data_IF_859522795125
#
_entry.id   IF_859522795125
#
_cell.length_a   1.000
_cell.length_b   1.000
_cell.length_c   1.000
_cell.angle_alpha   90.00
_cell.angle_beta   90.00
_cell.angle_gamma   90.00
#
_symmetry.space_group_name_H-M   'P 1'
#
loop_
_entity.id
_entity.type
_entity.pdbx_description
1 polymer ?
#
# COMPACT_ATOMS: atom_id res chain seq x y z
N UNK A 1 -19.73 3.58 -5.54
CA UNK A 1 -18.43 4.06 -4.73
C UNK A 1 -17.60 4.38 -5.84
N UNK A 2 -17.37 5.88 -5.94
CA UNK A 2 -16.81 6.47 -6.57
C UNK A 2 -15.26 6.10 -6.72
N UNK A 3 -14.60 5.86 -7.47
CA UNK A 3 -12.80 4.95 -7.36
C UNK A 3 -12.30 6.15 -6.97
N UNK A 4 -12.82 7.80 -7.11
CA UNK A 4 -11.93 9.11 -7.05
C UNK A 4 -11.62 8.67 -5.57
N UNK A 5 -12.39 8.34 -4.44
CA UNK A 5 -13.09 8.16 -3.26
C UNK A 5 -11.79 7.33 -2.77
N UNK A 6 -11.08 6.49 -2.96
CA UNK A 6 -10.16 5.39 -2.28
C UNK A 6 -9.36 5.88 -1.42
N UNK A 7 -8.62 7.35 -2.00
CA UNK A 7 -7.78 7.72 -0.82
C UNK A 7 -8.65 8.42 -0.21
N UNK A 8 -9.20 8.82 -0.15
CA UNK A 8 -10.00 9.87 0.98
C UNK A 8 -10.50 9.09 1.96
N UNK A 9 -11.16 7.39 1.51
CA UNK A 9 -11.93 6.68 2.72
C UNK A 9 -10.87 6.50 4.13
N UNK A 10 -11.90 6.84 4.87
CA UNK A 10 -12.21 6.45 6.32
C UNK A 10 -12.33 5.24 7.01
N UNK A 11 -11.50 4.80 7.99
CA UNK A 11 -12.25 3.47 8.91
C UNK A 11 -12.71 4.27 9.82
N UNK A 12 -13.95 3.47 10.32
CA UNK A 12 -14.78 3.45 11.42
C UNK A 12 -13.50 4.03 13.08
N UNK A 13 -13.89 4.68 13.77
CA UNK A 13 -13.30 4.30 14.96
C UNK A 13 -13.62 2.97 15.80
N UNK A 14 -14.77 2.70 15.89
CA UNK A 14 -14.84 1.13 16.33
C UNK A 14 -14.19 -0.15 15.94
N UNK A 15 -14.31 -0.03 14.10
CA UNK A 15 -13.85 -0.93 14.00
C UNK A 15 -12.32 -0.93 13.83
N UNK A 16 -11.49 0.36 14.00
CA UNK A 16 -9.93 0.71 14.42
C UNK A 16 -9.36 0.19 15.82
N UNK A 17 -10.68 0.69 16.28
CA UNK A 17 -9.99 -0.08 18.06
C UNK A 17 -9.95 -1.54 18.27
N UNK A 18 -11.44 -2.38 17.38
CA UNK A 18 -11.42 -3.60 17.52
C UNK A 18 -10.47 -4.03 16.84
N UNK A 19 -9.61 -3.25 15.76
CA UNK A 19 -8.30 -3.81 15.33
C UNK A 19 -6.94 -4.09 15.95
N UNK A 20 -7.04 -2.65 16.87
CA UNK A 20 -6.30 -2.29 17.44
C UNK A 20 -5.95 -3.58 18.67
N UNK A 21 -7.12 -3.92 19.20
CA UNK A 21 -7.54 -4.60 20.50
C UNK A 21 -7.05 -6.27 20.18
N UNK A 22 -7.71 -6.56 18.90
CA UNK A 22 -7.02 -8.29 18.28
C UNK A 22 -5.56 -8.25 17.92
N UNK A 23 -4.83 -6.80 17.46
CA UNK A 23 -3.45 -6.67 17.17
C UNK A 23 -2.90 -6.97 18.90
N UNK A 24 -3.18 -5.98 19.95
CA UNK A 24 -2.48 -5.80 21.21
C UNK A 24 -2.70 -7.26 21.55
N UNK A 25 -3.36 -7.61 21.81
CA UNK A 25 -3.65 -9.03 22.41
C UNK A 25 -2.81 -10.20 21.93
N UNK A 26 -2.35 -10.33 20.44
CA UNK A 26 -1.64 -11.27 20.17
C UNK A 26 -0.22 -11.02 20.26
N UNK A 27 -0.13 -9.42 20.18
CA UNK A 27 1.38 -9.42 20.86
C UNK A 27 1.78 -9.73 22.20
N UNK A 28 0.83 -9.07 23.07
CA UNK A 28 1.27 -10.12 24.06
C UNK A 28 1.16 -11.54 24.50
N UNK A 29 0.63 -12.14 23.75
CA UNK A 29 1.07 -13.61 23.81
C UNK A 29 1.97 -13.99 23.04
N UNK A 30 3.06 -13.18 21.98
CA UNK A 30 3.78 -13.91 21.11
C UNK A 30 3.99 -12.95 19.78
N UNK A 31 4.39 -13.13 18.68
CA UNK A 31 4.38 -12.79 17.10
C UNK A 31 2.58 -12.70 16.79
N UNK A 32 2.52 -11.30 16.50
CA UNK A 32 0.93 -11.24 16.01
C UNK A 32 0.87 -12.25 14.44
N UNK A 33 -0.66 -12.49 14.21
CA UNK A 33 -0.24 -13.26 12.80
C UNK A 33 -0.37 -12.23 11.55
N UNK A 34 0.19 -12.98 10.41
CA UNK A 34 -0.22 -11.56 9.36
C UNK A 34 -1.68 -11.62 9.11
N UNK A 35 -2.93 -12.36 9.23
CA UNK A 35 -4.01 -11.70 9.16
C UNK A 35 -4.27 -10.03 9.85
N UNK A 36 -4.24 -10.80 11.71
CA UNK A 36 -4.28 -9.92 12.23
C UNK A 36 -3.54 -8.69 12.06
N UNK A 37 -2.47 -8.39 11.84
CA UNK A 37 -1.03 -7.93 11.61
C UNK A 37 -1.74 -6.64 9.99
N UNK A 38 -1.94 -7.24 9.18
CA UNK A 38 -2.70 -6.56 7.84
C UNK A 38 -4.27 -6.27 8.22
N UNK A 39 -4.73 -6.55 8.86
CA UNK A 39 -6.46 -6.07 9.15
C UNK A 39 -6.19 -4.73 9.86
N UNK A 40 -5.45 -4.64 10.80
CA UNK A 40 -5.16 -3.51 11.77
C UNK A 40 -4.18 -2.53 11.10
N UNK A 41 -2.82 -2.89 10.01
CA UNK A 41 -1.82 -1.91 9.17
C UNK A 41 -3.25 -1.52 8.49
N UNK A 42 -4.02 -2.30 7.46
CA UNK A 42 -5.30 -1.45 6.66
C UNK A 42 -6.06 -0.38 7.44
N UNK A 43 -6.48 -0.75 8.54
CA UNK A 43 -7.26 0.25 9.29
C UNK A 43 -6.06 1.48 9.57
N UNK A 44 -5.32 1.46 10.01
CA UNK A 44 -4.06 2.21 10.20
C UNK A 44 -3.85 3.42 9.17
N UNK A 45 -3.82 3.10 8.08
CA UNK A 45 -3.59 3.36 6.86
C UNK A 45 -5.25 4.69 6.48
N UNK A 46 -6.22 4.17 7.02
CA UNK A 46 -7.50 5.03 6.83
C UNK A 46 -7.57 5.59 8.34
N UNK A 47 -6.88 5.75 9.09
CA UNK A 47 -7.14 6.74 10.05
C UNK A 47 -6.53 7.86 9.93
N UNK A 48 -5.67 8.23 10.52
CA UNK A 48 -4.81 9.88 10.97
C UNK A 48 -3.56 9.71 9.89
N UNK A 49 -2.79 11.03 9.82
CA UNK A 49 -1.52 10.81 8.90
C UNK A 49 -0.73 10.08 10.05
N UNK A 50 -0.89 10.25 11.00
CA UNK A 50 0.47 9.52 11.91
C UNK A 50 0.26 7.93 11.70
N UNK A 51 -1.16 7.55 11.88
CA UNK A 51 -1.69 6.38 12.07
C UNK A 51 -1.33 5.43 10.63
N UNK A 52 -1.21 6.17 9.48
CA UNK A 52 -0.75 5.83 8.04
C UNK A 52 1.10 5.53 8.21
N UNK A 53 1.86 6.26 9.04
CA UNK A 53 3.24 6.24 8.74
C UNK A 53 3.38 4.57 9.72
N UNK A 54 2.75 4.31 10.62
CA UNK A 54 2.71 3.36 11.66
C UNK A 54 2.23 2.12 10.56
N UNK A 55 0.86 2.26 9.78
CA UNK A 55 0.30 1.64 9.18
C UNK A 55 1.41 0.75 7.80
N UNK A 56 1.92 1.40 7.43
CA UNK A 56 3.12 1.33 6.34
C UNK A 56 3.82 0.42 6.86
N UNK A 57 4.53 0.77 7.99
CA UNK A 57 5.69 -0.24 8.62
C UNK A 57 5.13 -1.68 8.96
N UNK A 58 4.02 -1.70 9.03
CA UNK A 58 3.63 -3.12 9.49
C UNK A 58 3.09 -3.53 8.12
N UNK A 59 2.56 -3.02 7.10
CA UNK A 59 2.56 -3.48 6.09
C UNK A 59 3.61 -4.09 5.11
N UNK A 60 4.85 -3.09 5.60
CA UNK A 60 6.51 -3.21 4.92
C UNK A 60 6.90 -4.80 5.34
N UNK A 61 6.58 -4.81 6.73
CA UNK A 61 6.89 -5.62 7.73
C UNK A 61 6.25 -6.86 7.13
N UNK A 62 5.48 -7.07 6.78
CA UNK A 62 4.23 -8.31 6.20
C UNK A 62 5.02 -8.69 5.07
N UNK A 63 5.53 -7.64 3.92
CA UNK A 63 5.49 -7.84 2.67
C UNK A 63 7.26 -8.82 2.87
N UNK A 64 8.09 -8.32 3.75
CA UNK A 64 9.19 -8.81 4.33
C UNK A 64 9.45 -10.12 4.50
N UNK A 65 8.74 -10.65 5.59
CA UNK A 65 8.92 -11.71 7.03
C UNK A 65 7.45 -12.53 6.42
N UNK A 66 6.54 -12.13 5.70
CA UNK A 66 5.54 -13.61 4.77
C UNK A 66 6.15 -14.09 3.75
N UNK A 67 5.93 -15.55 3.71
CA UNK A 67 6.94 -16.34 2.63
C UNK A 67 6.55 -16.37 1.49
N UNK A 68 4.28 -16.22 1.57
CA UNK A 68 3.27 -16.59 0.43
C UNK A 68 2.82 -15.07 -0.14
N UNK A 69 3.58 -15.59 -1.70
CA UNK A 69 3.48 -14.10 -2.39
C UNK A 69 1.89 -14.11 -2.57
N UNK A 70 0.75 -14.98 -2.70
CA UNK A 70 -0.32 -14.40 -2.80
C UNK A 70 -0.63 -13.30 -1.89
N UNK A 71 -0.44 -13.16 -0.89
CA UNK A 71 -1.04 -11.95 0.16
C UNK A 71 0.03 -10.58 -0.03
N UNK A 72 1.56 -10.91 -0.98
CA UNK A 72 1.96 -9.62 -1.11
C UNK A 72 1.35 -8.89 -1.67
N UNK A 73 1.16 -9.19 -2.77
CA UNK A 73 -0.24 -8.49 -4.11
C UNK A 73 -0.86 -7.10 -2.89
N UNK A 74 -1.86 -8.43 -2.11
CA UNK A 74 -2.70 -7.08 -1.42
C UNK A 74 -2.06 -6.20 -0.66
N UNK A 75 -0.72 -6.52 0.29
CA UNK A 75 0.02 -5.77 0.93
C UNK A 75 0.77 -4.96 -0.17
N UNK A 76 1.27 -5.21 -1.31
CA UNK A 76 2.00 -4.07 -2.36
C UNK A 76 1.04 -3.29 -2.93
N UNK A 77 -0.43 -3.61 -2.80
CA UNK A 77 -1.95 -2.86 -3.41
C UNK A 77 -1.94 -1.59 -2.06
N UNK A 78 -2.07 -2.04 -0.79
CA UNK A 78 -2.56 -0.99 0.21
C UNK A 78 -1.29 -0.14 0.82
N UNK A 79 0.34 -0.47 0.24
CA UNK A 79 1.25 0.50 0.38
C UNK A 79 0.99 1.57 -0.73
N UNK A 80 0.48 1.20 -1.86
CA UNK A 80 0.29 2.44 -2.71
C UNK A 80 -0.76 3.19 -2.20
N UNK A 81 -1.75 2.80 -1.44
CA UNK A 81 -2.36 3.30 -0.89
C UNK A 81 -2.33 4.59 -0.16
N UNK A 82 -1.22 3.83 0.95
CA UNK A 82 -0.93 4.47 1.44
C UNK A 82 0.23 5.61 1.71
N UNK A 83 1.08 5.20 0.60
CA UNK A 83 1.89 6.18 0.33
C UNK A 83 1.70 7.64 -0.21
N UNK A 84 0.63 7.29 -1.43
CA UNK A 84 -0.58 8.03 -1.82
C UNK A 84 -1.11 9.16 -1.02
N UNK A 85 -1.68 8.80 0.04
CA UNK A 85 -2.38 9.71 1.35
C UNK A 85 -0.99 10.40 2.06
N UNK A 86 0.32 9.74 1.94
CA UNK A 86 1.31 10.81 2.64
C UNK A 86 1.57 11.68 1.81
N UNK A 87 0.92 11.50 -0.04
CA UNK A 87 1.81 12.70 -0.67
C UNK A 87 3.25 12.04 -1.13
N UNK A 88 3.58 11.08 -1.54
CA UNK A 88 4.78 10.22 -1.76
C UNK A 88 4.31 9.62 -2.72
N UNK A 89 4.19 10.07 -3.89
CA UNK A 89 3.27 9.96 -4.94
C UNK A 89 4.64 8.80 -6.15
N UNK A 90 6.03 9.22 -5.89
CA UNK A 90 6.50 7.81 -6.38
C UNK A 90 6.92 7.03 -6.22
N UNK A 91 6.85 6.74 -4.58
CA UNK A 91 6.77 5.69 -3.88
C UNK A 91 5.11 4.75 -4.21
N UNK A 92 3.91 5.39 -4.66
CA UNK A 92 3.00 5.06 -4.61
C UNK A 92 2.80 4.53 -5.74
N UNK A 93 3.30 5.10 -6.78
CA UNK A 93 3.38 4.15 -8.09
C UNK A 93 4.58 3.54 -8.62
N UNK A 94 5.55 3.64 -7.89
CA UNK A 94 6.61 2.16 -7.69
C UNK A 94 5.67 1.29 -6.84
N UNK A 95 5.39 0.85 -6.03
CA UNK A 95 4.62 -0.35 -5.65
C UNK A 95 3.18 -0.66 -6.69
N UNK A 96 2.78 0.17 -7.21
CA UNK A 96 1.44 -0.07 -8.38
C UNK A 96 2.02 -0.53 -9.58
N UNK A 97 3.47 0.15 -9.93
CA UNK A 97 4.25 -0.55 -11.16
C UNK A 97 4.52 -1.78 -10.97
N UNK A 98 4.53 -2.11 -10.03
CA UNK A 98 5.22 -3.49 -9.65
C UNK A 98 4.12 -4.49 -9.65
N UNK A 99 2.63 -4.10 -9.11
CA UNK A 99 1.72 -4.81 -8.87
C UNK A 99 1.58 -5.16 -11.07
N UNK A 100 1.30 -4.27 -11.28
CA UNK A 100 1.02 -3.85 -12.79
C UNK A 100 2.07 -5.02 -13.63
N UNK A 101 3.48 -5.06 -13.15
CA UNK A 101 4.63 -5.80 -13.92
C UNK A 101 3.73 -7.48 -13.84
N UNK A 102 3.60 -7.42 -13.01
CA UNK A 102 3.57 -8.83 -12.08
C UNK A 102 1.61 -9.31 -12.57
N UNK A 103 0.83 -8.42 -13.00
CA UNK A 103 -0.35 -8.65 -12.92
C UNK A 103 -0.77 -7.93 -14.05
N UNK A 104 -0.60 -7.91 -15.38
CA UNK A 104 -0.36 -7.03 -15.98
C UNK A 104 -2.49 -6.65 -16.99
N UNK A 105 -3.44 -7.60 -16.25
CA UNK A 105 -4.49 -7.51 -16.89
C UNK A 105 -5.56 -6.94 -14.87
N UNK A 106 -4.74 -6.87 -14.02
CA UNK A 106 -5.27 -6.74 -12.92
C UNK A 106 -6.00 -4.81 -13.16
N UNK A 107 -7.36 -4.65 -13.02
CA UNK A 107 -8.01 -3.49 -13.39
C UNK A 107 -7.96 -2.90 -12.34
N UNK A 108 -7.84 -3.08 -11.06
CA UNK A 108 -8.15 -2.54 -10.16
C UNK A 108 -6.45 -2.04 -9.79
N UNK A 109 -5.67 -2.35 -9.89
CA UNK A 109 -4.02 -1.61 -10.03
C UNK A 109 -4.12 -0.27 -10.76
N UNK A 110 -4.38 -1.08 -11.86
CA UNK A 110 -4.69 0.27 -13.46
C UNK A 110 -5.63 1.63 -12.81
N UNK A 111 -6.93 0.90 -12.25
CA UNK A 111 -7.35 2.39 -11.72
C UNK A 111 -6.67 3.19 -10.99
N UNK A 112 -6.39 2.19 -9.80
CA UNK A 112 -5.61 2.81 -8.38
C UNK A 112 -4.34 3.79 -8.95
N UNK A 113 -3.55 3.54 -10.42
CA UNK A 113 -2.54 4.08 -10.37
C UNK A 113 -2.71 5.43 -11.26
N UNK A 114 -3.90 5.19 -12.06
CA UNK A 114 -4.38 6.55 -12.74
C UNK A 114 -4.95 7.84 -11.65
N UNK A 115 -5.73 6.89 -10.40
CA UNK A 115 -6.35 8.21 -9.42
C UNK A 115 -5.08 8.48 -8.96
N UNK A 116 -3.87 8.10 -8.42
CA UNK A 116 -2.70 8.29 -7.71
C UNK A 116 -1.99 9.77 -8.81
N UNK A 117 -1.83 9.03 -10.16
CA UNK A 117 -1.60 9.77 -11.41
C UNK A 117 -2.40 11.57 -11.54
N UNK A 118 -3.53 11.67 -11.02
CA UNK A 118 -4.77 12.45 -11.27
C UNK A 118 -4.23 13.20 -9.98
N UNK A 119 -3.64 12.68 -8.63
CA UNK A 119 -3.67 13.45 -7.38
C UNK A 119 -2.58 14.28 -7.29
N UNK A 120 -1.44 13.90 -7.82
CA UNK A 120 -0.56 13.70 -7.97
C UNK A 120 -0.15 15.16 -9.17
N UNK A 121 -0.85 15.17 -10.09
CA UNK A 121 -1.40 16.30 -11.22
C UNK A 121 -1.73 17.56 -10.24
N UNK A 122 -3.07 17.02 -9.38
CA UNK A 122 -3.35 18.25 -8.71
C UNK A 122 -3.15 18.71 -7.90
N UNK A 123 -2.14 18.66 -7.20
CA UNK A 123 -1.65 18.69 -5.91
C UNK A 123 -0.02 19.48 -6.42
N UNK A 124 0.14 19.95 -7.95
CA UNK A 124 1.32 20.38 -8.90
C UNK A 124 2.94 19.50 -8.49
N UNK A 125 2.17 18.02 -7.88
CA UNK A 125 3.72 17.32 -7.75
C UNK A 125 4.11 16.54 -9.05
N UNK A 126 3.84 17.40 -10.24
CA UNK A 126 4.46 16.48 -11.47
C UNK A 126 6.19 16.52 -11.53
N UNK A 127 6.40 15.16 -10.84
CA UNK A 127 8.08 14.91 -11.37
C UNK A 127 7.88 14.55 -12.66
N UNK A 128 9.30 14.40 -12.59
CA UNK A 128 9.71 13.91 -14.18
C UNK A 128 9.31 13.05 -14.57
N UNK A 129 8.90 12.02 -13.73
CA UNK A 129 8.83 10.49 -14.06
C UNK A 129 7.24 10.05 -14.62
N UNK A 130 6.44 11.19 -14.66
CA UNK A 130 4.93 10.94 -15.62
C UNK A 130 4.84 11.55 -16.92
N UNK A 131 6.02 12.14 -17.40
CA UNK A 131 5.61 12.12 -19.01
C UNK A 131 6.14 11.27 -19.70
N UNK A 132 5.36 10.32 -19.98
CA UNK A 132 5.00 9.21 -21.04
C UNK A 132 6.16 7.65 -21.30
N UNK A 133 4.80 6.54 -20.34
CA UNK A 133 5.11 5.30 -20.88
C UNK A 133 6.33 4.42 -20.14
N UNK A 134 6.76 4.90 -19.13
CA UNK A 134 7.61 3.89 -18.28
C UNK A 134 8.75 4.66 -17.30
N UNK A 135 8.17 4.60 -15.62
CA UNK A 135 8.82 4.93 -14.40
C UNK A 135 9.75 3.89 -14.24
N UNK A 136 11.00 3.79 -14.72
CA UNK A 136 12.23 2.94 -14.53
C UNK A 136 13.16 3.73 -13.29
N UNK A 137 12.08 3.63 -12.22
CA UNK A 137 12.90 4.16 -10.81
C UNK A 137 12.46 2.84 -9.74
N UNK A 138 12.97 2.15 -10.16
CA UNK A 138 12.47 0.55 -8.78
C UNK A 138 13.96 0.93 -7.42
N UNK A 139 13.02 1.40 -6.24
CA UNK A 139 13.91 1.48 -5.39
C UNK A 139 13.96 0.12 -5.10
N UNK A 140 15.59 -0.85 -5.19
CA UNK A 140 15.81 -2.36 -5.42
C UNK A 140 15.20 -2.98 -4.48
N UNK A 141 14.83 -2.73 -3.72
CA UNK A 141 14.11 -3.79 -2.84
C UNK A 141 12.93 -4.24 -3.35
N UNK A 142 11.80 -3.13 -3.68
CA UNK A 142 10.68 -3.96 -4.30
C UNK A 142 11.16 -4.79 -5.60
N UNK A 143 11.80 -4.38 -6.45
CA UNK A 143 12.02 -5.18 -7.47
C UNK A 143 12.81 -6.54 -7.44
N UNK A 144 13.86 -6.34 -6.48
CA UNK A 144 14.50 -7.84 -6.14
C UNK A 144 12.80 -8.64 -5.75
N UNK A 145 11.99 -8.37 -5.17
CA UNK A 145 10.75 -9.53 -4.24
C UNK A 145 10.28 -9.90 -5.95
N UNK A 146 10.13 -9.23 -6.68
CA UNK A 146 9.23 -9.90 -8.25
C UNK A 146 10.23 -10.38 -9.56
N UNK A 147 12.10 -9.62 -9.43
CA UNK A 147 12.43 -10.41 -10.66
C UNK A 147 13.08 -11.70 -9.89
N UNK A 148 12.70 -12.31 -8.40
CA UNK A 148 13.15 -13.82 -7.65
C UNK A 148 12.38 -14.51 -8.92
N UNK A 149 11.60 -14.50 -9.56
CA UNK A 149 10.71 -15.23 -10.04
C UNK A 149 10.98 -15.20 -11.95
N UNK A 150 12.09 -16.28 -12.09
CA UNK A 150 12.38 -16.69 -13.43
C UNK A 150 12.51 -17.89 -13.39
#
# INVERSE_FOLDING_TARGET
MDVESILDERVDQYDLERFREAYETQCRRGSPSAIVTFNYGTALIRSTKQDVIEGVNLLEKLLREEPDDINKRDYVYFLAIANARLRNYDRALAYIDILLAAETHNRQASQLREIIEKRMKKDGLLGLAVIGGGALVVTGIVAALFSARR
#
